data_IF_727768189977
#
_entry.id   IF_727768189977
#
_cell.length_a   1.000
_cell.length_b   1.000
_cell.length_c   1.000
_cell.angle_alpha   90.00
_cell.angle_beta   90.00
_cell.angle_gamma   90.00
#
_symmetry.space_group_name_H-M   'P 1'
#
loop_
_entity.id
_entity.type
_entity.pdbx_description
1 polymer ?
#
# COMPACT_ATOMS: atom_id res chain seq x y z
N UNK A 1 47.28 -25.69 5.68
CA UNK A 1 46.98 -24.88 4.16
C UNK A 1 46.07 -24.27 4.00
N UNK A 2 45.82 -22.93 4.69
CA UNK A 2 46.22 -21.75 4.50
C UNK A 2 44.10 -21.18 3.44
N UNK A 3 44.08 -20.62 4.33
CA UNK A 3 42.95 -19.63 3.54
C UNK A 3 43.01 -18.88 3.00
N UNK A 4 42.39 -18.42 1.15
CA UNK A 4 42.52 -18.02 0.67
C UNK A 4 41.86 -16.64 0.76
N UNK A 5 42.79 -15.57 1.30
CA UNK A 5 42.22 -14.17 1.18
C UNK A 5 42.23 -13.09 -0.29
N UNK A 6 41.40 -12.03 0.01
CA UNK A 6 41.45 -10.82 -0.55
C UNK A 6 40.79 -10.41 -1.97
N UNK A 7 39.78 -9.89 -1.54
CA UNK A 7 38.94 -8.67 -3.16
C UNK A 7 39.71 -8.61 -3.44
N UNK A 8 39.20 -7.90 -4.41
CA UNK A 8 40.49 -6.81 -5.54
C UNK A 8 39.18 -6.39 -5.60
N UNK A 9 39.17 -5.07 -5.33
CA UNK A 9 38.82 -3.87 -5.28
C UNK A 9 39.10 -3.12 -6.66
N UNK A 10 37.99 -2.94 -7.86
CA UNK A 10 38.29 -2.16 -9.26
C UNK A 10 37.56 -0.48 -9.11
N UNK A 11 38.48 0.05 -8.59
CA UNK A 11 37.81 1.33 -8.44
C UNK A 11 38.70 2.31 -9.84
N UNK A 12 38.24 1.93 -11.21
CA UNK A 12 38.29 2.51 -12.43
C UNK A 12 38.28 3.86 -12.26
N UNK A 13 39.60 4.56 -12.13
CA UNK A 13 39.76 6.43 -12.35
C UNK A 13 39.16 6.60 -14.13
N UNK A 14 38.39 7.45 -14.62
CA UNK A 14 37.82 7.90 -15.41
C UNK A 14 38.27 9.50 -15.94
N UNK A 15 39.77 9.33 -16.30
CA UNK A 15 40.49 11.01 -16.62
C UNK A 15 39.56 11.81 -17.55
N UNK A 16 39.08 12.93 -17.06
CA UNK A 16 38.62 14.10 -17.47
C UNK A 16 39.26 14.32 -18.72
N UNK A 17 38.47 14.63 -20.08
CA UNK A 17 39.14 15.17 -21.40
C UNK A 17 38.00 16.41 -21.81
N UNK A 18 38.62 18.01 -21.10
CA UNK A 18 38.38 19.03 -21.55
C UNK A 18 37.99 18.96 -22.89
N UNK A 19 36.86 19.51 -24.19
CA UNK A 19 37.49 20.43 -25.32
C UNK A 19 36.29 21.75 -24.91
N UNK A 20 36.65 22.92 -25.39
CA UNK A 20 36.30 24.10 -25.66
C UNK A 20 35.28 24.25 -26.53
N UNK A 21 34.15 25.34 -25.57
CA UNK A 21 33.20 26.13 -26.38
C UNK A 21 32.92 25.84 -27.71
N UNK A 22 31.14 26.46 -28.16
CA UNK A 22 30.82 27.19 -29.08
C UNK A 22 29.55 27.87 -28.34
N UNK A 23 29.70 29.32 -28.30
CA UNK A 23 28.33 29.93 -27.95
C UNK A 23 27.26 30.36 -29.43
N UNK A 24 26.11 29.96 -29.44
CA UNK A 24 25.09 30.78 -29.81
C UNK A 24 23.88 31.12 -28.73
N UNK A 25 23.26 32.62 -29.56
CA UNK A 25 22.32 32.65 -28.42
C UNK A 25 20.65 32.26 -29.24
N UNK A 26 20.16 31.73 -29.08
CA UNK A 26 18.84 31.61 -29.64
C UNK A 26 17.79 32.13 -28.23
N UNK A 27 16.99 33.19 -28.34
CA UNK A 27 15.58 33.60 -27.95
C UNK A 27 14.52 32.06 -27.85
N UNK A 28 14.15 32.16 -26.74
CA UNK A 28 13.18 31.39 -26.56
C UNK A 28 13.14 31.18 -25.35
N UNK A 29 12.06 31.38 -24.57
CA UNK A 29 11.03 31.21 -23.80
C UNK A 29 9.51 30.56 -23.75
N UNK A 30 8.38 30.17 -23.85
CA UNK A 30 8.61 29.80 -22.12
C UNK A 30 8.03 28.11 -22.87
N UNK A 31 8.14 27.08 -21.62
CA UNK A 31 6.85 26.23 -21.32
C UNK A 31 7.35 25.39 -20.49
N UNK A 32 6.65 25.06 -18.91
CA UNK A 32 6.54 24.28 -18.37
C UNK A 32 7.27 22.55 -19.09
N UNK A 33 7.90 22.25 -18.28
CA UNK A 33 8.27 20.49 -18.56
C UNK A 33 7.90 20.48 -17.27
N UNK A 34 5.99 20.02 -17.57
CA UNK A 34 5.72 19.10 -16.08
C UNK A 34 6.31 18.03 -15.89
N UNK A 35 6.29 18.09 -14.79
CA UNK A 35 7.14 17.05 -14.12
C UNK A 35 6.32 15.53 -14.32
N UNK A 36 6.05 15.28 -15.26
CA UNK A 36 5.65 13.47 -15.16
C UNK A 36 6.55 12.77 -14.55
N UNK A 37 6.15 12.67 -13.29
CA UNK A 37 6.20 11.56 -12.22
C UNK A 37 5.32 10.85 -12.81
N UNK A 38 5.67 9.72 -13.73
CA UNK A 38 5.69 8.57 -14.15
C UNK A 38 5.26 8.01 -13.17
N UNK A 39 4.44 7.30 -12.28
CA UNK A 39 4.13 6.39 -11.69
C UNK A 39 4.15 4.73 -12.85
N UNK A 40 5.98 5.22 -12.33
CA UNK A 40 6.27 4.08 -12.60
C UNK A 40 6.62 2.94 -10.99
N UNK A 41 6.68 3.54 -10.26
CA UNK A 41 6.70 3.10 -8.73
C UNK A 41 5.32 2.31 -8.30
N UNK A 42 3.91 2.47 -8.76
CA UNK A 42 2.90 2.28 -8.60
C UNK A 42 2.95 0.32 -8.25
N UNK A 43 3.34 -0.47 -9.17
CA UNK A 43 3.10 -1.76 -8.60
C UNK A 43 3.79 -2.17 -7.58
N UNK A 44 5.23 -1.89 -7.00
CA UNK A 44 5.84 -2.21 -6.37
C UNK A 44 5.42 -1.36 -4.56
N UNK A 45 4.92 0.25 -5.02
CA UNK A 45 4.41 0.69 -3.65
C UNK A 45 2.94 -0.19 -3.32
N UNK A 46 2.08 -0.52 -4.39
CA UNK A 46 1.18 -1.13 -4.05
C UNK A 46 0.98 -2.31 -3.05
N UNK A 47 2.09 -3.21 -3.66
CA UNK A 47 2.54 -4.75 -3.63
C UNK A 47 2.97 -4.22 -1.86
N UNK A 48 4.21 -3.40 -1.84
CA UNK A 48 4.76 -2.94 -0.22
C UNK A 48 3.65 -2.63 0.77
N UNK A 49 2.49 -1.96 0.10
CA UNK A 49 1.38 -1.26 1.41
C UNK A 49 0.66 -2.73 1.51
N UNK A 50 0.69 -3.46 0.53
CA UNK A 50 -0.42 -5.22 0.76
C UNK A 50 -0.19 -5.60 1.62
N UNK A 51 1.32 -6.01 1.60
CA UNK A 51 2.25 -6.72 2.58
C UNK A 51 1.80 -6.11 3.93
N UNK A 52 2.40 -5.08 3.58
CA UNK A 52 2.09 -4.59 5.45
C UNK A 52 0.72 -4.03 6.36
N UNK A 53 -0.22 -4.12 5.27
CA UNK A 53 -1.64 -4.51 5.17
C UNK A 53 -1.86 -5.73 6.14
N UNK A 54 -1.40 -6.85 5.35
CA UNK A 54 -1.30 -8.27 5.91
C UNK A 54 -1.16 -7.94 7.41
N UNK A 55 0.29 -7.46 7.31
CA UNK A 55 0.84 -7.67 8.93
C UNK A 55 0.13 -6.91 9.80
N UNK A 56 -0.46 -5.74 9.10
CA UNK A 56 -1.52 -4.89 10.69
C UNK A 56 -2.30 -6.11 10.68
N UNK A 57 -3.02 -6.34 9.44
CA UNK A 57 -4.42 -7.02 9.62
C UNK A 57 -4.18 -8.02 10.80
N UNK A 58 -3.16 -9.14 10.53
CA UNK A 58 -2.64 -10.23 11.78
C UNK A 58 -2.51 -9.45 12.81
N UNK A 59 -2.04 -8.27 13.52
CA UNK A 59 -1.32 -7.59 14.59
C UNK A 59 -2.09 -6.60 15.15
N UNK A 60 -2.99 -6.28 14.70
CA UNK A 60 -3.79 -5.17 15.05
C UNK A 60 -4.98 -5.41 15.61
N UNK A 61 -5.48 -7.12 15.74
CA UNK A 61 -6.48 -7.38 16.35
C UNK A 61 -7.89 -7.67 15.35
N UNK A 62 -7.19 -7.48 14.06
CA UNK A 62 -8.51 -7.73 13.15
C UNK A 62 -8.76 -9.50 12.92
N UNK A 63 -7.85 -9.94 13.54
CA UNK A 63 -8.07 -11.52 13.04
C UNK A 63 -8.45 -11.96 14.49
N UNK A 64 -8.57 -11.55 15.42
CA UNK A 64 -9.82 -11.94 16.66
C UNK A 64 -11.48 -11.76 16.00
N UNK A 65 -11.67 -10.85 15.28
CA UNK A 65 -13.00 -11.26 14.41
C UNK A 65 -13.39 -11.35 13.46
N UNK A 66 -12.20 -11.24 12.58
CA UNK A 66 -12.76 -11.15 11.22
C UNK A 66 -11.77 -12.44 10.54
N UNK A 67 -12.26 -13.10 9.40
CA UNK A 67 -11.54 -14.03 8.95
C UNK A 67 -10.62 -13.82 7.48
N UNK A 68 -10.01 -14.00 7.17
CA UNK A 68 -9.45 -13.88 5.63
C UNK A 68 -8.42 -15.29 5.39
N UNK A 69 -8.92 -15.59 4.01
CA UNK A 69 -8.34 -17.09 4.03
C UNK A 69 -6.77 -17.25 3.55
N UNK A 70 -6.41 -16.18 3.52
CA UNK A 70 -4.35 -15.50 3.42
C UNK A 70 -3.73 -15.55 4.83
N UNK A 71 -5.02 -15.56 6.29
CA UNK A 71 -4.47 -15.62 7.31
C UNK A 71 -5.33 -16.57 8.16
N UNK A 72 -5.47 -17.82 7.83
CA UNK A 72 -6.43 -19.27 8.34
C UNK A 72 -6.10 -19.11 10.31
N UNK A 73 -5.49 -18.29 10.67
CA UNK A 73 -5.39 -18.05 12.43
C UNK A 73 -6.25 -17.24 12.56
N UNK A 74 -7.46 -16.66 12.19
CA UNK A 74 -9.01 -16.39 12.58
C UNK A 74 -9.71 -17.33 12.99
N UNK A 75 -10.18 -17.41 14.04
CA UNK A 75 -10.94 -18.72 15.55
C UNK A 75 -12.18 -18.12 15.24
N UNK A 76 -12.99 -17.23 15.38
CA UNK A 76 -13.96 -16.73 15.72
C UNK A 76 -14.61 -16.15 15.00
N UNK A 77 -15.90 -16.16 14.38
CA UNK A 77 -16.54 -15.25 13.28
C UNK A 77 -17.47 -14.40 13.93
N UNK A 78 -16.70 -13.49 14.96
CA UNK A 78 -17.94 -12.29 15.35
C UNK A 78 -18.03 -11.51 14.13
N UNK A 79 -17.56 -11.55 13.50
CA UNK A 79 -17.22 -10.13 12.27
C UNK A 79 -17.52 -10.81 10.61
N UNK A 80 -17.74 -10.38 9.83
CA UNK A 80 -17.58 -10.90 8.47
C UNK A 80 -16.75 -11.56 7.98
N UNK A 81 -16.53 -12.21 7.07
CA UNK A 81 -15.33 -12.65 6.09
C UNK A 81 -15.00 -11.27 5.72
N UNK A 82 -13.61 -11.02 5.40
CA UNK A 82 -13.32 -10.59 4.36
C UNK A 82 -12.40 -10.88 3.37
N UNK A 83 -12.25 -12.00 2.92
CA UNK A 83 -11.25 -12.52 1.98
C UNK A 83 -11.92 -11.53 0.59
N UNK A 84 -13.20 -11.88 0.52
CA UNK A 84 -13.62 -11.62 -1.20
C UNK A 84 -13.93 -9.97 -0.86
N UNK A 85 -13.67 -9.14 0.39
CA UNK A 85 -13.92 -7.92 0.58
C UNK A 85 -13.82 -6.85 -1.06
N UNK A 86 -13.04 -6.69 -1.57
CA UNK A 86 -13.16 -6.26 -3.10
C UNK A 86 -15.06 -5.83 -3.71
N UNK A 87 -15.09 -7.71 -3.58
CA UNK A 87 -16.44 -7.75 -4.65
C UNK A 87 -17.44 -7.18 -4.13
N UNK A 88 -17.75 -6.77 -2.59
CA UNK A 88 -18.80 -6.18 -2.37
C UNK A 88 -18.78 -4.50 -1.35
N UNK A 89 -17.41 -4.39 -1.35
CA UNK A 89 -17.19 -3.10 -0.49
C UNK A 89 -18.11 -1.99 -1.04
N UNK A 90 -18.23 -1.83 -2.71
CA UNK A 90 -18.29 -0.56 -2.94
C UNK A 90 -20.76 -0.18 -2.70
N UNK A 91 -20.78 -1.82 -2.53
CA UNK A 91 -22.04 -1.48 -2.42
C UNK A 91 -22.82 -1.37 -1.02
N UNK A 92 -22.23 -1.54 -0.03
CA UNK A 92 -22.73 -1.29 1.49
C UNK A 92 -23.13 -0.32 1.70
N UNK A 93 -22.83 0.82 1.11
CA UNK A 93 -23.48 2.15 1.41
C UNK A 93 -23.53 3.07 0.41
N UNK A 94 -24.56 3.83 -0.24
CA UNK A 94 -24.66 4.39 -1.29
C UNK A 94 -23.95 5.33 -1.06
N UNK A 95 -23.39 6.29 -2.55
CA UNK A 95 -22.66 6.79 -2.60
C UNK A 95 -20.97 6.69 -2.15
N UNK A 96 -20.76 5.81 -1.34
CA UNK A 96 -19.32 5.51 -1.33
C UNK A 96 -18.99 4.20 -2.34
N UNK A 97 -17.54 4.84 -2.89
CA UNK A 97 -16.77 3.42 -3.09
C UNK A 97 -16.29 2.62 -2.38
N UNK A 98 -15.37 1.65 -2.93
CA UNK A 98 -15.22 0.35 -2.06
C UNK A 98 -14.12 1.04 -0.85
N UNK A 99 -13.11 1.88 -1.72
CA UNK A 99 -12.06 2.61 -0.53
C UNK A 99 -12.73 3.25 0.57
N UNK A 100 -13.40 3.80 0.26
CA UNK A 100 -14.37 5.14 0.94
C UNK A 100 -14.89 4.51 2.16
N UNK A 101 -16.02 3.13 1.81
CA UNK A 101 -16.23 2.71 2.33
C UNK A 101 -15.79 1.56 3.64
N UNK A 102 -14.21 1.18 3.25
CA UNK A 102 -13.89 0.05 4.12
C UNK A 102 -12.68 1.47 5.03
N UNK A 103 -12.18 2.51 4.30
CA UNK A 103 -11.75 3.94 5.48
C UNK A 103 -13.05 3.90 6.58
N UNK A 104 -13.88 4.24 6.28
CA UNK A 104 -15.11 4.86 7.14
C UNK A 104 -15.33 3.25 7.87
N UNK A 105 -15.41 2.39 7.78
CA UNK A 105 -15.73 1.24 8.56
C UNK A 105 -14.01 0.60 9.52
N UNK A 106 -13.33 1.07 9.05
CA UNK A 106 -12.00 0.99 10.20
C UNK A 106 -12.14 2.29 10.92
N UNK A 107 -12.24 3.59 10.60
CA UNK A 107 -11.92 5.07 10.74
C UNK A 107 -13.14 5.32 12.18
N UNK A 108 -14.16 4.53 11.85
CA UNK A 108 -15.57 4.85 12.08
C UNK A 108 -16.28 3.70 12.35
N UNK A 109 -16.67 2.77 12.62
CA UNK A 109 -16.52 1.50 12.84
C UNK A 109 -18.32 1.53 13.16
N UNK A 110 -18.56 2.60 13.84
CA UNK A 110 -20.49 2.60 14.13
C UNK A 110 -21.32 3.42 13.07
N UNK A 111 -20.57 3.89 11.86
CA UNK A 111 -21.11 4.90 10.93
C UNK A 111 -22.25 3.77 9.97
N UNK A 112 -21.84 2.45 9.72
CA UNK A 112 -22.55 1.15 9.15
C UNK A 112 -22.26 0.34 9.71
N UNK A 113 -23.47 -0.35 9.58
CA UNK A 113 -23.20 -1.90 10.57
C UNK A 113 -23.64 -2.53 9.05
N UNK A 114 -23.30 -3.69 9.05
CA UNK A 114 -23.15 -4.72 8.06
C UNK A 114 -24.34 -5.62 8.92
N UNK A 115 -25.63 -6.17 7.97
CA UNK A 115 -26.90 -6.79 8.09
C UNK A 115 -26.16 -8.16 9.08
N UNK A 116 -26.96 -8.57 9.95
CA UNK A 116 -26.49 -10.10 9.96
C UNK A 116 -24.94 -9.83 11.41
N UNK A 117 -24.81 -8.80 11.63
CA UNK A 117 -23.63 -8.82 12.34
C UNK A 117 -23.66 -7.99 13.24
N UNK A 118 -23.03 -8.20 15.06
CA UNK A 118 -23.09 -7.22 16.50
C UNK A 118 -22.54 -6.15 16.08
N UNK A 119 -22.45 -5.08 16.36
CA UNK A 119 -21.75 -3.57 16.19
C UNK A 119 -20.61 -3.47 17.40
N UNK A 120 -20.02 -4.44 17.27
CA UNK A 120 -18.70 -4.58 18.28
C UNK A 120 -17.32 -4.51 17.63
N UNK A 121 -17.48 -3.99 16.41
CA UNK A 121 -16.09 -3.15 15.71
C UNK A 121 -15.50 -2.31 16.80
N UNK A 122 -14.39 -2.57 17.36
CA UNK A 122 -13.66 -1.61 17.89
C UNK A 122 -12.97 -0.11 16.77
N UNK A 123 -13.06 1.17 17.54
CA UNK A 123 -12.04 2.17 17.08
C UNK A 123 -10.73 1.77 17.52
N UNK A 124 -9.72 1.35 16.22
CA UNK A 124 -8.61 0.92 17.21
C UNK A 124 -7.29 1.66 17.12
N UNK A 125 -7.79 3.51 16.94
CA UNK A 125 -7.01 4.53 16.75
C UNK A 125 -5.77 4.26 15.57
N UNK A 126 -5.99 3.64 14.82
CA UNK A 126 -5.37 3.56 13.40
C UNK A 126 -4.58 4.66 12.88
N UNK A 127 -3.59 5.36 12.04
CA UNK A 127 -3.34 6.19 11.76
C UNK A 127 -3.52 6.13 10.10
N UNK A 128 -3.87 7.46 9.29
CA UNK A 128 -3.44 7.26 8.03
C UNK A 128 -3.23 6.19 7.09
N UNK A 129 -1.76 6.12 7.14
CA UNK A 129 -1.13 5.77 6.65
C UNK A 129 -1.55 3.87 7.50
N UNK A 130 -1.59 3.38 8.05
CA UNK A 130 -1.84 2.13 8.42
C UNK A 130 -3.50 1.53 8.11
N UNK A 131 -4.40 2.55 7.87
CA UNK A 131 -5.59 2.34 7.52
C UNK A 131 -5.63 1.84 5.93
N UNK A 132 -4.64 3.10 5.25
CA UNK A 132 -4.32 3.05 3.44
C UNK A 132 -3.62 1.53 3.11
N UNK A 133 -2.51 1.07 4.35
CA UNK A 133 -2.14 -0.47 4.04
C UNK A 133 -3.14 -1.33 4.24
N UNK A 134 -4.10 -1.42 4.92
CA UNK A 134 -4.64 -2.54 5.13
C UNK A 134 -5.93 -2.13 4.02
N UNK A 135 -6.46 -1.03 3.79
CA UNK A 135 -7.23 -1.15 2.43
C UNK A 135 -6.53 -1.67 1.06
N UNK A 136 -4.78 -1.13 1.11
CA UNK A 136 -4.36 -2.00 -0.30
C UNK A 136 -4.45 -3.23 0.01
N UNK A 137 -4.44 -3.95 1.26
CA UNK A 137 -4.06 -5.71 1.43
C UNK A 137 -6.24 -5.95 1.19
N UNK A 138 -6.70 -5.55 1.71
CA UNK A 138 -8.68 -6.14 1.74
C UNK A 138 -9.01 -5.87 0.65
N UNK A 139 -8.25 -5.24 -0.23
CA UNK A 139 -9.30 -4.21 -2.07
C UNK A 139 -8.37 -5.01 -2.95
N UNK A 140 -7.13 -5.40 -2.30
CA UNK A 140 -5.89 -6.36 -3.38
C UNK A 140 -5.87 -7.95 -3.24
N UNK A 141 -6.61 -8.12 -2.18
CA UNK A 141 -7.11 -9.45 -2.28
C UNK A 141 -8.42 -10.56 -3.22
N UNK A 142 -8.82 -9.24 -3.89
CA UNK A 142 -9.93 -10.33 -4.82
C UNK A 142 -9.55 -10.51 -6.03
N UNK A 143 -8.75 -11.80 -6.17
CA UNK A 143 -8.97 -12.51 -6.78
C UNK A 143 -8.88 -14.02 -7.07
#
# INVERSE_FOLDING_TARGET
>A
MLRSIAELAAYGTFAALLTAASLAPTTGNPASSAATSRSSDQPYASTASSVRGRLLFATKGCTGCHTHASLPSAHMQVGPDLTHLADRAATRVAGLDARAYVRQSIRDPGAYHVPGYTAVMPDLGLSDADIDALIAFLLGSGG
#
